data_IF_780220506483
#
_entry.id   IF_780220506483
#
_cell.length_a   1.000
_cell.length_b   1.000
_cell.length_c   1.000
_cell.angle_alpha   90.00
_cell.angle_beta   90.00
_cell.angle_gamma   90.00
#
_symmetry.space_group_name_H-M   'P 1'
#
loop_
_entity.id
_entity.type
_entity.pdbx_description
1 polymer ?
#
# COMPACT_ATOMS: atom_id res chain seq x y z
N UNK A 1 22.44 99.21 9.93
CA UNK A 1 23.28 98.27 9.48
C UNK A 1 24.22 98.78 8.40
N UNK A 2 26.04 98.45 8.86
CA UNK A 2 26.40 99.16 7.56
C UNK A 2 26.48 98.49 6.64
N UNK A 3 26.39 98.82 4.94
CA UNK A 3 26.04 98.64 3.80
C UNK A 3 27.28 97.41 4.31
N UNK A 4 28.65 97.47 4.28
CA UNK A 4 29.56 96.32 4.57
C UNK A 4 29.38 94.96 5.17
N UNK A 5 28.99 94.98 6.45
CA UNK A 5 28.74 94.18 7.53
C UNK A 5 27.44 93.07 6.44
N UNK A 6 26.85 93.96 6.09
CA UNK A 6 25.71 92.98 5.50
C UNK A 6 26.24 91.85 4.22
N UNK A 7 26.83 92.55 3.22
CA UNK A 7 27.72 91.78 2.60
C UNK A 7 28.83 91.03 2.33
N UNK A 8 29.56 91.35 3.60
CA UNK A 8 30.47 89.87 4.12
C UNK A 8 29.51 88.87 4.82
N UNK A 9 28.77 89.20 5.91
CA UNK A 9 27.03 88.26 6.32
C UNK A 9 27.25 87.68 5.47
N UNK A 10 26.87 88.21 4.03
CA UNK A 10 26.18 87.06 2.43
C UNK A 10 27.07 86.48 2.30
N UNK A 11 28.43 86.95 1.70
CA UNK A 11 29.21 86.08 1.62
C UNK A 11 29.65 84.39 2.17
N UNK A 12 29.64 85.29 3.42
CA UNK A 12 30.02 84.22 4.36
C UNK A 12 29.17 82.75 4.96
N UNK A 13 27.86 83.51 4.53
CA UNK A 13 26.53 82.75 4.85
C UNK A 13 26.87 81.43 3.07
N UNK A 14 26.52 82.25 1.96
CA UNK A 14 27.27 81.59 0.94
C UNK A 14 28.36 80.43 0.71
N UNK A 15 29.48 80.59 1.49
CA UNK A 15 30.24 79.43 1.55
C UNK A 15 30.05 78.83 2.54
N UNK A 16 29.59 78.87 3.76
CA UNK A 16 29.08 78.17 4.68
C UNK A 16 27.90 76.93 3.94
N UNK A 17 26.83 77.59 3.45
CA UNK A 17 26.02 76.95 2.61
C UNK A 17 26.32 75.69 1.70
N UNK A 18 27.49 76.74 1.12
CA UNK A 18 28.29 75.64 0.01
C UNK A 18 28.51 74.71 0.72
N UNK A 19 30.13 74.49 1.69
CA UNK A 19 30.35 73.62 2.62
C UNK A 19 29.30 72.51 3.30
N UNK A 20 28.15 73.12 3.35
CA UNK A 20 27.21 72.44 4.51
C UNK A 20 26.02 71.40 3.34
N UNK A 21 26.77 71.84 1.99
CA UNK A 21 25.46 71.17 1.45
C UNK A 21 26.54 70.10 0.50
N UNK A 22 27.69 70.29 0.27
CA UNK A 22 28.92 69.77 -0.10
C UNK A 22 29.32 68.10 0.97
N UNK A 23 29.18 68.54 1.99
CA UNK A 23 28.95 67.71 3.55
C UNK A 23 27.76 66.59 3.30
N UNK A 24 26.48 67.33 2.93
CA UNK A 24 25.23 66.46 3.11
C UNK A 24 25.51 65.71 1.46
N UNK A 25 25.78 66.48 0.42
CA UNK A 25 26.41 64.90 -0.86
C UNK A 25 26.85 64.55 -1.11
N UNK A 26 27.80 64.39 0.32
CA UNK A 26 28.91 62.92 0.56
C UNK A 26 28.09 62.25 1.33
N UNK A 27 27.52 62.64 2.41
CA UNK A 27 27.07 61.73 3.39
C UNK A 27 25.70 60.64 2.85
N UNK A 28 24.91 61.49 1.73
CA UNK A 28 23.82 61.42 0.65
C UNK A 28 24.77 59.77 -0.39
N UNK A 29 25.92 60.41 -0.99
CA UNK A 29 26.69 58.71 -1.51
C UNK A 29 26.86 58.03 -0.48
N UNK A 30 27.65 58.13 0.43
CA UNK A 30 28.23 57.49 1.05
C UNK A 30 26.77 56.05 1.70
N UNK A 31 26.08 57.04 1.83
CA UNK A 31 24.88 56.26 2.46
C UNK A 31 24.18 55.03 1.55
N UNK A 32 24.30 55.83 0.05
CA UNK A 32 23.78 54.49 -1.24
C UNK A 32 24.37 53.76 -1.48
N UNK A 33 25.81 54.22 -1.07
CA UNK A 33 27.33 52.96 -1.29
C UNK A 33 27.25 51.84 -0.65
N UNK A 34 26.80 52.06 1.04
CA UNK A 34 26.76 51.34 2.04
C UNK A 34 25.34 50.61 1.78
N UNK A 35 24.11 50.79 1.42
CA UNK A 35 23.12 50.54 0.76
C UNK A 35 23.08 48.95 -0.01
N UNK A 36 23.56 50.00 -1.10
CA UNK A 36 24.24 48.55 -2.13
C UNK A 36 25.21 47.68 -1.61
N UNK A 37 26.41 47.79 -1.09
CA UNK A 37 27.05 46.75 -0.41
C UNK A 37 26.56 46.05 0.72
N UNK A 38 25.44 46.51 1.61
CA UNK A 38 24.82 45.38 2.26
C UNK A 38 24.12 45.02 1.56
N UNK A 39 23.05 45.26 0.57
CA UNK A 39 22.38 44.66 -0.40
C UNK A 39 22.69 43.33 -1.07
N UNK A 40 23.98 43.48 -1.76
CA UNK A 40 25.06 42.79 -2.36
C UNK A 40 25.30 41.29 -0.94
N UNK A 41 25.55 41.95 -0.24
CA UNK A 41 26.15 40.88 0.55
C UNK A 41 25.02 40.30 1.61
N UNK A 42 23.85 40.64 1.07
CA UNK A 42 22.39 40.15 2.00
C UNK A 42 22.11 38.83 0.80
N UNK A 43 22.57 39.51 -0.54
CA UNK A 43 22.12 38.32 -1.06
C UNK A 43 23.36 37.16 -1.43
N UNK A 44 24.82 37.65 -1.48
CA UNK A 44 25.39 36.61 -1.39
C UNK A 44 25.76 35.59 -0.17
N UNK A 45 24.77 35.57 0.82
CA UNK A 45 24.61 35.25 1.97
C UNK A 45 23.80 34.17 2.05
N UNK A 46 22.69 34.82 1.22
CA UNK A 46 20.86 34.32 1.11
C UNK A 46 21.05 32.78 -0.13
N UNK A 47 22.02 33.04 -0.79
CA UNK A 47 22.48 32.30 -2.20
C UNK A 47 23.69 31.27 -1.67
N UNK A 48 24.56 31.68 -0.28
CA UNK A 48 24.94 30.29 0.18
C UNK A 48 24.56 29.51 1.24
N UNK A 49 23.15 30.23 1.81
CA UNK A 49 22.57 29.55 2.88
C UNK A 49 20.97 28.52 1.88
N UNK A 50 20.89 29.20 0.75
CA UNK A 50 20.20 28.01 0.17
C UNK A 50 21.16 27.00 -0.59
N UNK A 51 22.23 26.74 -0.95
CA UNK A 51 22.92 26.27 -1.38
C UNK A 51 23.24 25.37 -0.67
N UNK A 52 23.45 25.60 0.61
CA UNK A 52 23.80 24.96 2.03
C UNK A 52 22.78 23.83 2.17
N UNK A 53 21.50 24.16 2.19
CA UNK A 53 20.24 23.84 2.57
C UNK A 53 19.89 22.78 1.84
N UNK A 54 20.37 23.22 0.19
CA UNK A 54 19.83 22.34 -0.83
C UNK A 54 21.04 20.94 -0.95
N UNK A 55 22.33 21.08 -0.66
CA UNK A 55 22.91 20.12 0.06
C UNK A 55 22.03 19.07 1.19
N UNK A 56 22.34 19.49 2.37
CA UNK A 56 21.47 18.81 3.32
C UNK A 56 20.13 18.20 2.90
N UNK A 57 19.25 18.43 2.19
CA UNK A 57 18.10 18.20 1.58
C UNK A 57 18.53 17.04 0.62
N UNK A 58 19.55 17.34 -0.18
CA UNK A 58 20.06 16.10 -1.07
C UNK A 58 20.26 14.78 -0.50
N UNK A 59 21.98 14.66 0.61
CA UNK A 59 22.06 13.81 1.92
C UNK A 59 20.93 13.32 2.31
N UNK A 60 20.00 14.51 2.77
CA UNK A 60 18.89 13.54 3.56
C UNK A 60 17.74 12.61 2.44
N UNK A 61 17.59 13.03 1.22
CA UNK A 61 16.90 12.35 0.71
C UNK A 61 17.94 11.00 -0.20
N UNK A 62 18.98 11.04 0.29
CA UNK A 62 19.75 9.98 -0.68
C UNK A 62 19.31 8.87 0.63
N UNK A 63 19.60 9.55 1.81
CA UNK A 63 19.47 8.52 2.93
C UNK A 63 18.61 7.84 2.99
N UNK A 64 17.28 8.51 2.83
CA UNK A 64 15.78 7.88 2.91
C UNK A 64 15.64 7.09 1.90
N UNK A 65 16.12 7.61 0.47
CA UNK A 65 16.27 6.31 -0.74
C UNK A 65 16.82 4.80 0.10
N UNK A 66 17.68 5.23 0.17
CA UNK A 66 18.13 3.85 0.28
C UNK A 66 17.60 2.93 1.68
N UNK A 67 16.83 3.49 2.37
CA UNK A 67 15.82 3.17 3.66
C UNK A 67 14.67 2.18 2.68
N UNK A 68 14.42 3.17 1.56
CA UNK A 68 12.89 2.83 1.48
C UNK A 68 13.41 1.47 0.04
N UNK A 69 14.03 1.51 -0.69
CA UNK A 69 14.83 0.53 -1.16
C UNK A 69 15.03 -0.30 -0.80
N UNK A 70 15.93 -0.72 0.70
CA UNK A 70 15.65 -1.62 1.49
C UNK A 70 14.45 -2.20 1.75
N UNK A 71 13.82 -1.52 2.35
CA UNK A 71 12.02 -1.52 2.97
C UNK A 71 11.85 -2.33 1.64
N UNK A 72 11.81 -2.25 0.27
CA UNK A 72 10.85 -2.43 -0.70
C UNK A 72 11.36 -3.95 -1.10
N UNK A 73 12.70 -3.97 -0.88
CA UNK A 73 13.23 -5.33 -1.59
C UNK A 73 12.92 -6.50 -0.46
N UNK A 74 12.63 -6.00 0.73
CA UNK A 74 12.04 -6.34 1.88
C UNK A 74 10.98 -7.15 1.59
N UNK A 75 9.64 -6.61 1.21
CA UNK A 75 8.32 -6.19 0.75
C UNK A 75 8.28 -7.16 -0.35
N UNK A 76 8.90 -6.84 -1.46
CA UNK A 76 8.99 -7.70 -2.08
C UNK A 76 9.61 -9.66 -2.04
N UNK A 77 10.50 -9.29 -1.31
CA UNK A 77 10.53 -10.87 -1.06
C UNK A 77 9.37 -11.71 -0.30
N UNK A 78 8.50 -11.32 0.60
CA UNK A 78 7.64 -11.22 1.71
C UNK A 78 6.30 -11.71 0.36
N UNK A 79 6.36 -11.03 -0.42
CA UNK A 79 5.28 -10.84 -1.22
C UNK A 79 5.43 -12.25 -2.49
N UNK A 80 6.85 -12.72 -2.89
CA UNK A 80 6.90 -13.33 -3.64
C UNK A 80 7.02 -14.76 -2.89
N UNK A 81 6.76 -14.65 -1.74
CA UNK A 81 7.16 -16.19 -0.95
C UNK A 81 5.34 -16.46 -0.53
N UNK A 82 4.71 -15.18 -0.32
CA UNK A 82 3.04 -15.29 -0.46
C UNK A 82 2.58 -16.07 -1.19
N UNK A 83 3.12 -15.72 -2.57
CA UNK A 83 2.51 -15.82 -3.71
C UNK A 83 2.44 -17.54 -3.98
N UNK A 84 4.00 -18.06 -3.59
CA UNK A 84 4.46 -19.41 -3.70
C UNK A 84 3.90 -20.08 -3.19
N UNK A 85 3.30 -19.88 -1.38
CA UNK A 85 2.65 -20.41 -0.70
C UNK A 85 1.05 -20.51 -1.12
N UNK A 86 0.58 -19.34 -1.84
CA UNK A 86 -0.54 -19.38 -2.20
C UNK A 86 -0.96 -20.29 -3.63
N UNK A 87 -0.15 -20.43 -4.69
CA UNK A 87 0.43 -21.63 -5.55
C UNK A 87 0.21 -23.19 -5.03
N UNK A 88 1.25 -23.39 -4.69
CA UNK A 88 1.50 -24.43 -3.34
C UNK A 88 -0.54 -25.18 -3.00
N UNK A 89 -1.09 -24.57 -1.90
CA UNK A 89 -2.24 -24.14 -1.68
C UNK A 89 -3.07 -24.29 -2.58
N UNK A 90 -3.15 -23.48 -3.85
CA UNK A 90 -4.29 -23.93 -4.78
C UNK A 90 -3.95 -25.20 -5.49
N UNK A 91 -2.39 -25.66 -5.72
CA UNK A 91 -2.68 -27.12 -6.56
C UNK A 91 -2.79 -28.48 -5.54
N UNK A 92 -2.61 -28.21 -4.20
CA UNK A 92 -2.95 -29.31 -3.22
C UNK A 92 -4.46 -29.55 -3.20
N UNK A 93 -5.13 -28.10 -3.32
CA UNK A 93 -6.41 -27.95 -3.43
C UNK A 93 -7.26 -28.57 -4.16
N UNK A 94 -6.61 -28.44 -5.73
CA UNK A 94 -6.98 -28.89 -6.73
C UNK A 94 -7.13 -30.68 -6.66
N UNK A 95 -5.38 -30.81 -6.69
CA UNK A 95 -5.72 -32.36 -6.74
C UNK A 95 -6.36 -33.07 -5.69
N UNK A 96 -6.37 -32.08 -4.48
CA UNK A 96 -7.36 -32.93 -3.55
C UNK A 96 -8.99 -33.34 -3.88
N UNK A 97 -9.28 -32.31 -4.12
CA UNK A 97 -10.72 -31.79 -4.60
C UNK A 97 -11.18 -33.01 -5.82
N UNK A 98 -10.26 -32.64 -7.00
CA UNK A 98 -10.46 -33.45 -8.91
C UNK A 98 -10.44 -35.20 -8.35
N UNK A 99 -9.67 -35.74 -7.12
CA UNK A 99 -9.37 -36.60 -6.59
C UNK A 99 -10.88 -37.50 -6.14
N UNK A 100 -11.33 -36.66 -5.16
CA UNK A 100 -12.34 -36.73 -4.15
C UNK A 100 -13.59 -36.50 -5.26
N UNK A 101 -13.74 -35.83 -6.65
CA UNK A 101 -14.49 -35.72 -7.43
C UNK A 101 -14.86 -36.90 -8.03
N UNK A 102 -13.32 -37.46 -8.75
CA UNK A 102 -13.25 -38.41 -9.13
C UNK A 102 -13.56 -40.00 -8.47
N UNK A 103 -13.39 -40.01 -6.95
CA UNK A 103 -14.02 -41.23 -6.03
C UNK A 103 -15.14 -41.04 -6.22
N UNK A 104 -16.02 -39.87 -6.13
CA UNK A 104 -17.64 -39.77 -5.88
C UNK A 104 -17.59 -40.28 -7.09
N UNK A 105 -17.58 -39.87 -8.43
CA UNK A 105 -17.84 -40.44 -9.55
C UNK A 105 -17.87 -41.81 -9.79
N UNK A 106 -16.74 -42.18 -9.58
CA UNK A 106 -16.86 -44.05 -9.63
C UNK A 106 -17.71 -44.57 -8.45
N UNK A 107 -17.91 -43.69 -7.30
CA UNK A 107 -18.78 -44.38 -6.77
C UNK A 107 -20.46 -44.33 -7.12
N UNK A 108 -20.83 -43.13 -8.13
CA UNK A 108 -22.01 -42.98 -8.61
C UNK A 108 -22.10 -43.55 -9.67
N UNK A 109 -21.23 -43.66 -10.28
CA UNK A 109 -21.52 -45.13 -11.37
C UNK A 109 -21.65 -46.63 -11.42
N UNK A 110 -20.73 -46.57 -10.14
CA UNK A 110 -21.17 -48.59 -9.32
C UNK A 110 -22.80 -48.46 -9.14
N UNK A 111 -23.56 -47.73 -8.76
CA UNK A 111 -24.51 -47.48 -8.33
C UNK A 111 -25.31 -47.27 -9.13
N UNK A 112 -24.70 -46.55 -9.75
CA UNK A 112 -26.11 -46.18 -11.33
C UNK A 112 -26.23 -47.80 -11.99
N UNK A 113 -25.50 -48.15 -12.13
CA UNK A 113 -25.71 -49.87 -12.99
C UNK A 113 -27.38 -50.42 -12.16
N UNK A 114 -27.24 -49.95 -10.80
CA UNK A 114 -28.42 -50.59 -9.86
C UNK A 114 -29.56 -49.98 -10.51
N UNK A 115 -29.38 -48.80 -10.69
CA UNK A 115 -31.13 -48.18 -11.37
C UNK A 115 -31.83 -48.67 -12.17
N UNK A 116 -33.02 -48.53 -12.00
CA UNK A 116 -34.17 -49.71 -12.46
C UNK A 116 -34.15 -49.06 -14.20
N UNK A 117 -34.21 -49.31 -15.23
CA UNK A 117 -33.64 -49.13 -16.69
C UNK A 117 -35.23 -49.33 -17.04
N UNK A 118 -36.08 -48.67 -18.02
CA UNK A 118 -37.53 -48.59 -18.37
C UNK A 118 -37.83 -50.34 -19.29
N UNK A 119 -36.88 -50.38 -19.73
CA UNK A 119 -36.39 -51.76 -20.35
C UNK A 119 -36.79 -53.12 -19.12
N UNK A 120 -36.29 -53.03 -18.13
CA UNK A 120 -36.39 -53.86 -16.71
C UNK A 120 -37.59 -53.51 -15.65
N UNK A 121 -38.38 -52.28 -16.05
CA UNK A 121 -39.07 -52.08 -15.27
C UNK A 121 -40.22 -52.73 -14.80
N UNK A 122 -40.44 -53.79 -15.34
CA UNK A 122 -41.69 -55.05 -15.17
C UNK A 122 -40.98 -56.06 -14.12
N UNK A 123 -39.99 -56.33 -14.52
CA UNK A 123 -38.87 -57.18 -13.89
C UNK A 123 -38.66 -56.66 -12.38
N UNK A 124 -38.17 -55.46 -12.35
CA UNK A 124 -37.94 -54.74 -11.02
C UNK A 124 -39.32 -54.60 -10.15
N UNK A 125 -40.44 -54.35 -10.76
CA UNK A 125 -41.78 -54.44 -10.03
C UNK A 125 -41.97 -55.67 -9.27
N UNK A 126 -42.36 -56.74 -10.06
CA UNK A 126 -42.35 -58.40 -9.49
C UNK A 126 -41.65 -58.58 -8.29
N UNK A 127 -40.59 -58.73 -8.16
CA UNK A 127 -38.80 -58.47 -7.52
C UNK A 127 -39.35 -57.67 -6.52
N UNK A 128 -39.80 -56.90 -6.86
CA UNK A 128 -40.06 -55.65 -4.85
C UNK A 128 -41.10 -56.14 -4.79
N UNK A 129 -42.65 -56.85 -5.36
CA UNK A 129 -43.38 -57.27 -4.74
C UNK A 129 -43.43 -58.44 -3.94
N UNK A 130 -42.56 -59.07 -4.67
CA UNK A 130 -41.92 -60.50 -3.58
C UNK A 130 -41.12 -60.31 -2.92
N UNK A 131 -40.08 -59.41 -2.74
CA UNK A 131 -39.48 -59.17 -1.68
C UNK A 131 -39.44 -58.35 -0.67
N UNK A 132 -39.71 -58.23 0.74
CA UNK A 132 -40.19 -56.93 1.73
C UNK A 132 -38.32 -56.97 2.42
N UNK A 133 -37.93 -55.36 2.38
CA UNK A 133 -37.24 -54.50 3.12
C UNK A 133 -37.53 -54.02 3.95
N UNK A 134 -37.14 -54.36 5.15
CA UNK A 134 -37.22 -53.47 6.76
C UNK A 134 -35.99 -52.81 6.51
N UNK A 135 -36.24 -51.24 6.72
CA UNK A 135 -35.28 -50.26 7.55
C UNK A 135 -35.25 -50.18 9.24
N UNK A 136 -36.09 -50.70 9.77
CA UNK A 136 -36.22 -51.15 11.12
C UNK A 136 -34.99 -51.39 11.87
N UNK A 137 -34.79 -50.67 13.11
CA UNK A 137 -33.80 -51.03 13.30
C UNK A 137 -33.89 -50.60 14.87
N UNK A 138 -32.90 -51.41 16.35
CA UNK A 138 -33.13 -50.40 17.62
C UNK A 138 -31.89 -50.38 18.09
N UNK A 139 -31.23 -49.67 18.69
CA UNK A 139 -29.82 -49.01 18.95
C UNK A 139 -30.01 -49.54 20.76
N UNK A 140 -28.88 -50.03 21.28
CA UNK A 140 -28.63 -50.46 22.41
C UNK A 140 -27.89 -49.26 23.37
N UNK A 141 -28.08 -49.48 24.51
CA UNK A 141 -27.26 -48.81 25.15
C UNK A 141 -25.63 -49.00 25.30
N UNK A 142 -25.06 -49.51 24.57
CA UNK A 142 -23.99 -49.84 24.17
C UNK A 142 -23.68 -49.37 22.57
N UNK A 143 -24.59 -48.82 22.33
CA UNK A 143 -24.25 -48.89 20.36
C UNK A 143 -24.03 -49.41 19.35
N UNK A 144 -24.96 -50.51 20.09
CA UNK A 144 -24.84 -51.51 18.80
C UNK A 144 -26.24 -51.43 18.37
N UNK A 145 -26.27 -51.75 17.00
CA UNK A 145 -27.46 -51.94 15.98
C UNK A 145 -27.72 -53.33 16.07
N UNK A 146 -29.11 -53.19 16.50
CA UNK A 146 -30.16 -54.70 16.62
C UNK A 146 -30.99 -54.20 14.88
N UNK A 147 -30.85 -55.10 13.65
CA UNK A 147 -31.08 -55.06 12.70
C UNK A 147 -32.75 -55.58 13.16
N UNK A 148 -33.98 -54.90 12.27
CA UNK A 148 -35.20 -56.12 12.91
C UNK A 148 -34.99 -56.76 11.86
N UNK A 149 -36.70 -57.83 11.59
CA UNK A 149 -37.02 -59.19 10.90
C UNK A 149 -36.61 -59.36 9.66
N UNK A 150 -36.54 -57.96 9.16
CA UNK A 150 -36.29 -58.47 7.11
C UNK A 150 -35.34 -57.52 6.94
N UNK A 151 -33.69 -57.21 7.56
CA UNK A 151 -32.71 -55.94 7.15
C UNK A 151 -32.32 -56.28 5.95
N UNK A 152 -32.63 -55.37 5.30
CA UNK A 152 -31.76 -54.93 3.62
C UNK A 152 -30.13 -54.83 3.79
N UNK A 153 -30.21 -55.75 3.25
CA UNK A 153 -28.55 -56.32 3.24
C UNK A 153 -27.90 -55.48 2.60
N UNK A 154 -28.48 -54.89 1.34
CA UNK A 154 -27.64 -53.64 0.48
C UNK A 154 -27.26 -52.10 1.52
N UNK A 155 -27.85 -52.26 2.26
CA UNK A 155 -27.90 -50.58 3.57
C UNK A 155 -26.74 -50.95 4.41
N UNK A 156 -25.42 -51.27 3.52
CA UNK A 156 -24.05 -51.30 4.59
C UNK A 156 -23.13 -51.03 3.59
#
# INVERSE_FOLDING_TARGET
VCSSDLDELKHRYRVYRAEVESIRLFLKIQLSENEVRLAQEQVTHDTAELDDMIKHAQEWNTSISVSRNERQETEKLKEEQHLQLLQQKYAENQVSVTAAAKDALLKHQAVSSDFIQPDKLEEAIEKMLDSRSDYNYAITKSGSILPGEFPDRTAH
#
